data_IF_842009149814
#
_entry.id   IF_842009149814
#
_cell.length_a   1.000
_cell.length_b   1.000
_cell.length_c   1.000
_cell.angle_alpha   90.00
_cell.angle_beta   90.00
_cell.angle_gamma   90.00
#
_symmetry.space_group_name_H-M   'P 1'
#
loop_
_entity.id
_entity.type
_entity.pdbx_description
1 polymer ?
#
# COMPACT_ATOMS: atom_id res chain seq x y z
N UNK A 1 -6.02 -60.13 -33.95
CA UNK A 1 -5.22 -59.07 -33.70
C UNK A 1 -5.56 -58.07 -32.96
N UNK A 2 -6.08 -57.34 -31.92
CA UNK A 2 -6.53 -56.56 -31.09
C UNK A 2 -5.53 -55.36 -31.69
N UNK A 3 -5.98 -53.93 -31.77
CA UNK A 3 -5.17 -52.68 -31.52
C UNK A 3 -5.45 -52.43 -30.60
N UNK A 4 -3.50 -52.36 -29.74
CA UNK A 4 -3.24 -51.73 -29.08
C UNK A 4 -3.59 -50.42 -28.49
N UNK A 5 -4.83 -50.78 -27.40
CA UNK A 5 -5.91 -49.24 -26.88
C UNK A 5 -4.92 -48.54 -26.07
N UNK A 6 -4.01 -49.58 -25.71
CA UNK A 6 -2.69 -48.72 -24.52
C UNK A 6 -2.47 -47.27 -24.82
N UNK A 7 -1.80 -47.43 -26.62
CA UNK A 7 -1.68 -46.04 -26.93
C UNK A 7 -2.58 -44.64 -27.03
N UNK A 8 -4.20 -44.95 -27.19
CA UNK A 8 -4.86 -44.11 -27.34
C UNK A 8 -5.30 -43.82 -26.02
N UNK A 9 -5.23 -44.68 -24.68
CA UNK A 9 -5.17 -43.91 -23.43
C UNK A 9 -4.23 -43.14 -22.58
N UNK A 10 -2.65 -43.73 -23.63
CA UNK A 10 -1.58 -42.75 -23.15
C UNK A 10 -1.61 -41.42 -23.95
N UNK A 11 -2.22 -41.07 -25.09
CA UNK A 11 -2.19 -40.44 -25.94
C UNK A 11 -3.41 -39.56 -25.15
N UNK A 12 -4.64 -39.99 -24.64
CA UNK A 12 -5.68 -39.29 -23.80
C UNK A 12 -5.22 -39.29 -22.57
N UNK A 13 -4.37 -39.67 -22.04
CA UNK A 13 -4.15 -39.52 -20.63
C UNK A 13 -3.00 -37.80 -20.61
N UNK A 14 -2.17 -37.53 -21.61
CA UNK A 14 -1.42 -36.90 -21.90
C UNK A 14 -1.78 -35.64 -22.36
N UNK A 15 -2.84 -35.59 -23.44
CA UNK A 15 -3.18 -34.23 -23.29
C UNK A 15 -4.48 -33.95 -22.43
N UNK A 16 -5.25 -34.48 -22.30
CA UNK A 16 -6.21 -33.83 -20.72
C UNK A 16 -4.83 -33.53 -19.59
N UNK A 17 -3.45 -34.01 -19.33
CA UNK A 17 -2.93 -33.56 -18.20
C UNK A 17 -2.21 -32.02 -18.37
N UNK A 18 -1.96 -31.79 -19.78
CA UNK A 18 -1.51 -30.35 -20.43
C UNK A 18 -2.72 -29.34 -20.19
N UNK A 19 -4.08 -29.67 -19.98
CA UNK A 19 -4.93 -28.68 -19.85
C UNK A 19 -5.07 -28.38 -18.31
N UNK A 20 -4.73 -28.99 -17.03
CA UNK A 20 -4.95 -28.55 -15.43
C UNK A 20 -3.87 -27.67 -15.54
N UNK A 21 -2.87 -27.23 -16.13
CA UNK A 21 -1.89 -26.02 -15.34
C UNK A 21 -2.26 -24.64 -15.59
N UNK A 22 -2.97 -24.13 -14.36
CA UNK A 22 -3.03 -22.54 -14.39
C UNK A 22 -2.11 -21.91 -13.67
N UNK A 23 -1.20 -21.68 -13.93
CA UNK A 23 -0.03 -20.83 -12.94
C UNK A 23 -0.84 -19.24 -12.67
N UNK A 24 -0.86 -19.29 -11.18
CA UNK A 24 -1.20 -18.18 -11.01
C UNK A 24 -0.13 -17.33 -11.34
N UNK A 25 -0.93 -16.06 -11.77
CA UNK A 25 0.03 -15.17 -12.23
C UNK A 25 0.49 -14.53 -10.74
N UNK A 26 1.61 -13.82 -11.41
CA UNK A 26 2.58 -13.19 -10.16
C UNK A 26 2.04 -11.77 -9.80
N UNK A 27 2.32 -11.48 -8.50
CA UNK A 27 1.95 -10.32 -8.03
C UNK A 27 2.41 -9.18 -8.40
N UNK A 28 1.92 -8.44 -9.71
CA UNK A 28 2.72 -7.36 -9.82
C UNK A 28 2.78 -6.38 -8.56
N UNK A 29 3.58 -5.32 -8.37
CA UNK A 29 3.42 -4.09 -7.25
C UNK A 29 3.17 -2.82 -8.11
N UNK A 30 2.07 -2.56 -8.22
CA UNK A 30 1.91 -1.28 -9.11
C UNK A 30 1.93 0.29 -8.39
N UNK A 31 3.30 1.06 -9.09
CA UNK A 31 3.58 2.02 -8.13
C UNK A 31 2.50 3.16 -8.64
N UNK A 32 1.40 3.47 -7.98
CA UNK A 32 0.27 4.38 -7.88
C UNK A 32 0.52 6.11 -8.05
N UNK A 33 1.78 5.89 -7.25
CA UNK A 33 2.29 7.44 -6.98
C UNK A 33 3.71 7.60 -6.40
N UNK A 34 4.28 8.57 -6.21
CA UNK A 34 5.40 9.06 -5.89
C UNK A 34 5.45 10.61 -5.19
N UNK A 35 5.48 10.77 -4.32
CA UNK A 35 4.72 12.28 -3.66
C UNK A 35 6.53 12.66 -2.75
N UNK A 36 6.95 13.45 -2.03
CA UNK A 36 7.51 14.15 -0.79
C UNK A 36 6.70 15.34 -0.58
N UNK A 37 6.76 15.01 1.32
CA UNK A 37 6.42 16.60 1.23
C UNK A 37 7.24 17.45 1.35
N UNK A 38 7.18 19.00 1.13
CA UNK A 38 7.97 20.10 0.83
C UNK A 38 8.60 20.59 2.09
N UNK A 39 10.05 20.49 2.16
CA UNK A 39 11.04 21.26 3.05
C UNK A 39 11.27 20.26 4.17
N UNK A 40 10.86 18.92 4.60
CA UNK A 40 10.80 18.05 5.57
C UNK A 40 12.76 16.80 4.89
N UNK A 41 12.88 16.32 5.98
CA UNK A 41 13.93 15.15 5.91
C UNK A 41 13.56 14.03 5.56
N UNK A 42 12.34 13.86 6.04
CA UNK A 42 12.01 12.64 5.56
C UNK A 42 10.28 12.69 5.26
N UNK A 43 9.75 12.26 4.19
CA UNK A 43 7.90 11.22 3.71
C UNK A 43 8.33 10.01 4.17
N UNK A 44 7.48 9.75 6.03
CA UNK A 44 6.65 8.49 5.93
C UNK A 44 5.19 8.25 5.90
N UNK A 45 4.89 7.65 4.40
CA UNK A 45 3.58 7.25 3.86
C UNK A 45 3.27 6.26 4.84
N UNK A 46 1.96 6.20 5.86
CA UNK A 46 1.42 5.34 6.48
C UNK A 46 0.33 3.78 6.34
N UNK A 47 -0.60 4.90 6.21
CA UNK A 47 -1.97 4.08 5.84
C UNK A 47 -2.69 5.11 4.87
N UNK A 48 -2.90 4.87 3.70
CA UNK A 48 -4.03 4.69 2.31
C UNK A 48 -5.34 4.28 3.46
N UNK A 49 -6.79 5.31 3.25
CA UNK A 49 -7.66 4.80 2.84
C UNK A 49 -8.48 4.58 1.64
N UNK A 50 -9.81 3.75 1.85
CA UNK A 50 -9.99 2.73 0.84
C UNK A 50 -10.67 4.41 -0.20
N UNK A 51 -10.07 4.62 -1.35
CA UNK A 51 -10.57 5.90 -1.88
C UNK A 51 -10.24 7.01 -1.46
N UNK A 52 -9.01 7.68 -1.40
CA UNK A 52 -8.27 8.72 -1.91
C UNK A 52 -7.06 9.32 -0.78
N UNK A 53 -7.39 9.26 0.19
CA UNK A 53 -6.81 10.31 1.82
C UNK A 53 -5.64 9.40 1.94
N UNK A 54 -4.35 9.78 1.90
CA UNK A 54 -3.47 8.94 3.23
C UNK A 54 -2.88 9.83 4.55
N UNK A 55 -2.94 8.85 5.67
CA UNK A 55 -1.74 9.54 6.64
C UNK A 55 -0.52 8.60 6.14
N UNK A 56 0.55 9.87 7.08
CA UNK A 56 1.29 9.54 7.16
C UNK A 56 2.26 10.31 8.38
N UNK A 57 3.95 10.14 8.36
CA UNK A 57 4.75 11.30 9.27
C UNK A 57 5.78 11.56 8.87
N UNK A 58 6.21 12.92 8.81
CA UNK A 58 7.46 14.02 8.41
C UNK A 58 8.38 13.83 9.67
N UNK A 59 9.13 13.93 9.32
CA UNK A 59 10.75 13.97 9.87
C UNK A 59 11.32 15.65 9.19
N UNK A 60 10.83 17.01 9.91
CA UNK A 60 11.51 17.83 9.77
C UNK A 60 12.73 18.41 9.99
N UNK A 61 13.37 19.71 9.56
CA UNK A 61 14.58 19.56 9.70
C UNK A 61 15.34 20.09 10.80
N UNK A 62 13.96 20.56 11.75
CA UNK A 62 14.32 20.79 13.39
C UNK A 62 14.71 19.18 13.77
N UNK A 63 14.13 18.08 12.93
CA UNK A 63 14.00 17.04 13.83
C UNK A 63 12.63 16.64 14.37
N UNK A 64 11.82 17.35 14.13
CA UNK A 64 10.50 17.28 15.03
C UNK A 64 9.89 15.94 14.06
N UNK A 65 9.32 15.04 14.61
CA UNK A 65 8.21 14.69 14.10
C UNK A 65 6.63 14.48 14.48
N UNK A 66 6.16 14.88 13.35
CA UNK A 66 4.69 15.45 12.97
C UNK A 66 4.07 14.84 11.71
N UNK A 67 2.46 14.77 11.72
CA UNK A 67 2.27 13.83 11.30
C UNK A 67 1.34 14.96 10.11
N UNK A 68 0.88 13.82 9.17
CA UNK A 68 0.04 14.61 7.90
C UNK A 68 -0.64 13.89 7.01
N UNK A 69 -1.77 14.28 6.46
CA UNK A 69 -2.91 13.95 5.56
C UNK A 69 -2.46 14.32 4.18
N UNK A 70 -1.94 13.29 3.18
CA UNK A 70 -1.93 13.82 1.78
C UNK A 70 -3.03 13.15 1.03
N UNK A 71 -3.62 14.27 0.30
CA UNK A 71 -4.74 13.93 -0.93
C UNK A 71 -4.09 13.71 -2.45
N UNK A 72 -3.76 12.44 -2.51
CA UNK A 72 -3.30 12.01 -4.10
C UNK A 72 -3.94 12.98 -4.86
N UNK A 73 -5.69 12.89 -5.34
CA UNK A 73 -6.21 13.17 -6.67
C UNK A 73 -6.06 14.89 -6.34
N UNK A 74 -5.64 15.76 -5.54
CA UNK A 74 -5.25 17.01 -5.57
C UNK A 74 -4.11 17.25 -5.39
N UNK A 75 -3.20 16.45 -5.11
CA UNK A 75 -1.50 16.71 -5.01
C UNK A 75 -1.50 17.20 -4.16
N UNK A 76 -2.37 17.48 -2.76
CA UNK A 76 -2.08 18.73 -1.89
C UNK A 76 -1.83 17.53 -0.53
N UNK A 77 -0.96 18.31 0.16
CA UNK A 77 -0.68 18.16 1.83
C UNK A 77 -1.81 18.74 2.79
N UNK A 78 -2.48 18.57 3.56
CA UNK A 78 -2.78 19.20 4.86
C UNK A 78 -1.49 19.95 5.43
N UNK A 79 -1.95 21.27 6.38
CA UNK A 79 -0.99 21.53 7.28
C UNK A 79 -0.61 20.49 7.93
N UNK A 80 0.38 20.39 8.67
CA UNK A 80 1.14 19.51 10.31
C UNK A 80 0.19 19.21 11.08
N UNK A 81 -0.45 18.13 11.31
CA UNK A 81 -1.23 17.87 12.44
C UNK A 81 -0.48 17.78 13.58
N UNK A 82 -1.04 19.15 14.45
CA UNK A 82 -0.66 18.99 15.81
C UNK A 82 -0.99 19.45 16.96
N UNK A 83 -1.32 18.23 17.67
CA UNK A 83 -2.57 18.47 18.65
C UNK A 83 -1.83 19.35 19.90
N UNK A 84 -3.15 20.27 20.46
CA UNK A 84 -3.44 21.20 21.40
C UNK A 84 -2.14 20.66 22.46
N UNK A 85 -1.06 21.15 23.13
CA UNK A 85 0.16 20.76 23.87
C UNK A 85 1.26 19.68 23.34
N UNK A 86 1.45 19.98 21.86
CA UNK A 86 2.44 19.02 21.70
C UNK A 86 3.50 19.99 21.79
N UNK A 87 4.04 20.20 22.78
CA UNK A 87 5.23 20.65 23.20
C UNK A 87 6.45 20.60 22.45
N UNK A 88 6.07 19.20 23.41
CA UNK A 88 7.79 18.00 23.38
C UNK A 88 7.71 16.84 22.30
N UNK A 89 7.07 16.18 22.51
CA UNK A 89 7.02 15.16 21.62
C UNK A 89 6.39 14.53 20.36
N UNK A 90 6.83 13.71 19.39
CA UNK A 90 6.67 12.80 18.55
C UNK A 90 4.89 13.14 18.12
N UNK A 91 4.89 13.07 17.16
CA UNK A 91 2.51 13.45 16.52
C UNK A 91 3.00 12.32 15.26
N UNK A 92 2.55 11.32 15.26
CA UNK A 92 3.31 10.22 14.25
C UNK A 92 1.25 10.29 13.83
N UNK A 93 1.49 10.08 12.45
CA UNK A 93 -0.27 9.61 12.24
C UNK A 93 -0.17 8.21 11.49
N UNK A 94 -0.48 6.76 12.28
CA UNK A 94 -1.02 5.54 11.81
C UNK A 94 -1.83 4.95 11.06
N UNK A 95 -3.21 5.88 11.96
CA UNK A 95 -4.21 5.00 10.51
C UNK A 95 -4.92 6.28 10.16
N UNK A 96 -5.75 6.23 9.57
CA UNK A 96 -7.04 6.82 8.93
C UNK A 96 -8.13 6.13 8.51
N UNK A 97 -9.66 6.92 8.37
CA UNK A 97 -10.58 6.08 7.93
C UNK A 97 -11.29 6.64 7.02
N UNK A 98 -12.47 6.07 6.48
CA UNK A 98 -12.89 6.86 5.30
C UNK A 98 -13.83 8.29 5.55
N UNK A 99 -13.97 8.79 7.31
CA UNK A 99 -14.15 9.74 7.63
C UNK A 99 -13.56 11.08 7.54
N UNK A 100 -11.91 10.78 7.38
CA UNK A 100 -10.78 11.14 7.53
C UNK A 100 -10.29 11.32 9.17
N UNK A 101 -11.07 10.27 10.07
CA UNK A 101 -10.80 10.73 11.14
C UNK A 101 -9.03 9.43 11.24
N UNK A 102 -8.32 10.58 12.05
CA UNK A 102 -6.67 9.86 12.13
C UNK A 102 -6.72 9.57 13.21
N UNK A 103 -5.78 8.50 13.18
CA UNK A 103 -5.18 8.01 14.96
C UNK A 103 -3.81 7.63 14.63
N UNK A 104 -3.16 7.32 15.89
CA UNK A 104 -1.49 7.82 15.98
C UNK A 104 -1.44 7.70 17.31
N UNK A 105 0.22 8.15 17.31
CA UNK A 105 0.70 8.22 18.84
C UNK A 105 1.30 9.64 18.84
N UNK A 106 1.40 10.17 20.14
CA UNK A 106 1.17 11.15 20.59
C UNK A 106 2.00 11.02 21.84
N UNK A 107 3.34 11.94 22.40
CA UNK A 107 3.80 12.14 23.51
C UNK A 107 4.25 13.30 23.81
#
# INVERSE_FOLDING_TARGET
MQPPHSLIYTLAALITLTFFGTVAPATTIDIIQTFDYPGVTATLPQKIEDQTDLVGTVITADGAVRAFIYKPLRHSFSPLLIPPFANHGPTQGRGINFRRHVVGEYL
#
